data_IF_790633948308
#
_entry.id   IF_790633948308
#
_cell.length_a   1.000
_cell.length_b   1.000
_cell.length_c   1.000
_cell.angle_alpha   90.00
_cell.angle_beta   90.00
_cell.angle_gamma   90.00
#
_symmetry.space_group_name_H-M   'P 1'
#
loop_
_entity.id
_entity.type
_entity.pdbx_description
1 polymer ?
#
# COMPACT_ATOMS: atom_id res chain seq x y z
N UNK A 1 6.68 -23.04 21.12
CA UNK A 1 5.98 -21.73 20.76
C UNK A 1 7.71 -21.60 20.28
N UNK A 2 8.13 -21.23 19.15
CA UNK A 2 9.37 -20.95 18.98
C UNK A 2 9.41 -19.05 18.99
N UNK A 3 10.77 -18.74 19.82
CA UNK A 3 11.10 -17.83 20.70
C UNK A 3 11.01 -16.67 19.78
N UNK A 4 10.79 -15.81 20.01
CA UNK A 4 10.56 -14.61 18.74
C UNK A 4 12.41 -13.95 18.98
N UNK A 5 12.83 -13.83 17.97
CA UNK A 5 14.21 -13.14 18.26
C UNK A 5 14.35 -12.00 17.75
N UNK A 6 14.15 -11.22 18.84
CA UNK A 6 14.47 -9.79 18.45
C UNK A 6 15.94 -9.50 18.11
N UNK A 7 17.00 -10.38 18.51
CA UNK A 7 18.35 -10.18 18.11
C UNK A 7 18.56 -9.81 16.11
N UNK A 8 17.44 -10.17 15.76
CA UNK A 8 16.87 -10.42 14.09
C UNK A 8 16.86 -8.80 13.81
N UNK A 9 15.99 -8.26 14.79
CA UNK A 9 15.84 -6.63 14.23
C UNK A 9 17.54 -5.88 14.88
N UNK A 10 18.10 -5.71 15.83
CA UNK A 10 18.91 -5.32 16.60
C UNK A 10 20.00 -6.36 14.99
N UNK A 11 20.35 -6.84 14.51
CA UNK A 11 21.16 -7.18 13.24
C UNK A 11 21.04 -6.17 12.39
N UNK A 12 19.57 -5.89 12.03
CA UNK A 12 19.54 -5.20 10.85
C UNK A 12 19.48 -3.40 10.96
N UNK A 13 19.19 -3.19 12.16
CA UNK A 13 19.51 -1.95 12.68
C UNK A 13 21.12 -1.52 13.01
N UNK A 14 22.02 -2.79 13.01
CA UNK A 14 23.55 -2.48 12.91
C UNK A 14 24.03 -2.15 11.52
N UNK A 15 23.12 -2.45 10.45
CA UNK A 15 24.01 -1.95 9.12
C UNK A 15 23.88 -0.49 8.67
N UNK A 16 25.35 0.07 9.66
CA UNK A 16 25.02 1.55 8.77
C UNK A 16 24.91 2.29 7.92
N UNK A 17 25.24 1.18 7.34
CA UNK A 17 25.38 1.88 5.25
C UNK A 17 23.74 1.86 5.06
N UNK A 18 22.57 1.04 5.92
CA UNK A 18 21.60 0.93 5.27
C UNK A 18 20.77 2.06 6.07
N UNK A 19 20.71 2.87 7.42
CA UNK A 19 20.87 4.14 8.20
C UNK A 19 20.07 5.55 7.20
N UNK A 20 21.09 5.60 6.06
CA UNK A 20 20.76 6.88 5.43
C UNK A 20 19.61 6.47 4.30
N UNK A 21 19.52 5.51 3.51
CA UNK A 21 18.22 5.43 2.91
C UNK A 21 17.30 5.00 3.64
N UNK A 22 17.46 3.99 4.53
CA UNK A 22 16.19 4.18 5.40
C UNK A 22 15.44 5.53 6.00
N UNK A 23 16.35 6.27 6.37
CA UNK A 23 15.53 7.40 7.04
C UNK A 23 15.05 8.21 5.67
N UNK A 24 15.97 8.18 4.09
CA UNK A 24 15.53 8.85 2.89
C UNK A 24 14.17 8.09 2.73
N UNK A 25 14.12 7.28 2.63
CA UNK A 25 12.99 6.26 2.34
C UNK A 25 11.57 6.55 3.23
N UNK A 26 11.65 6.61 4.87
CA UNK A 26 10.77 6.81 5.60
C UNK A 26 10.05 8.65 5.67
N UNK A 27 10.92 9.45 5.61
CA UNK A 27 10.64 10.73 5.09
C UNK A 27 9.75 10.98 3.99
N UNK A 28 10.51 10.26 2.46
CA UNK A 28 9.63 10.47 1.32
C UNK A 28 7.97 9.54 2.13
N UNK A 29 8.21 8.40 2.14
CA UNK A 29 6.70 8.05 3.20
C UNK A 29 6.00 8.94 3.90
N UNK A 30 6.47 9.61 4.75
CA UNK A 30 5.62 10.83 5.48
C UNK A 30 4.77 11.49 4.08
N UNK A 31 5.71 11.87 3.33
CA UNK A 31 4.57 12.92 1.97
C UNK A 31 3.61 11.91 1.42
N UNK A 32 3.85 10.90 1.12
CA UNK A 32 2.85 10.19 0.34
C UNK A 32 1.66 10.18 1.47
N UNK A 33 2.18 9.60 2.69
CA UNK A 33 0.80 9.64 3.49
C UNK A 33 -0.21 10.17 4.05
N UNK A 34 1.09 11.71 4.11
CA UNK A 34 0.54 13.35 4.19
C UNK A 34 -0.34 13.91 2.89
N UNK A 35 -0.02 13.19 1.94
CA UNK A 35 -0.91 13.31 0.35
C UNK A 35 -2.66 14.04 0.09
N UNK A 36 -3.02 12.33 0.75
CA UNK A 36 -4.18 12.42 0.36
C UNK A 36 -5.03 13.24 1.16
N UNK A 37 -5.11 12.84 2.59
CA UNK A 37 -5.64 13.28 3.76
C UNK A 37 -5.51 14.80 4.06
N UNK A 38 -4.32 15.31 3.84
CA UNK A 38 -3.70 16.68 3.89
C UNK A 38 -4.10 17.44 2.89
N UNK A 39 -3.72 17.26 1.63
CA UNK A 39 -5.03 17.89 0.56
C UNK A 39 -6.72 18.11 1.14
N UNK A 40 -7.56 17.16 1.95
CA UNK A 40 -8.22 17.10 1.92
C UNK A 40 -8.83 18.34 3.03
N UNK A 41 -7.87 17.83 4.12
CA UNK A 41 -7.93 18.89 5.54
C UNK A 41 -7.04 20.20 5.11
N UNK A 42 -6.33 20.50 4.06
CA UNK A 42 -5.83 21.82 3.23
C UNK A 42 -7.17 22.40 3.11
N UNK A 43 -7.72 21.85 1.84
CA UNK A 43 -8.80 22.59 1.00
C UNK A 43 -10.16 23.00 1.74
N UNK A 44 -10.76 22.02 2.82
CA UNK A 44 -12.08 22.05 3.97
C UNK A 44 -11.34 23.34 4.78
N UNK A 45 -9.86 23.61 5.20
CA UNK A 45 -9.72 24.72 6.34
C UNK A 45 -9.83 25.51 4.98
N UNK A 46 -9.76 25.81 3.89
CA UNK A 46 -9.33 27.11 2.92
C UNK A 46 -11.20 27.27 2.63
N UNK A 47 -11.96 26.79 2.87
CA UNK A 47 -13.51 27.03 2.44
C UNK A 47 -13.60 26.45 1.21
N UNK A 48 -13.20 25.23 1.09
CA UNK A 48 -13.79 24.76 -0.24
C UNK A 48 -14.58 23.60 -0.04
N UNK A 49 -15.75 23.19 -0.75
CA UNK A 49 -16.62 22.15 -0.21
C UNK A 49 -16.05 20.51 -0.31
N UNK A 50 -16.46 19.75 0.51
CA UNK A 50 -15.69 18.56 1.02
C UNK A 50 -15.87 17.60 -0.55
N UNK A 51 -16.93 17.97 -1.32
CA UNK A 51 -17.15 17.14 -2.68
C UNK A 51 -15.55 18.12 -3.94
N UNK A 52 -15.57 19.08 -3.82
CA UNK A 52 -14.21 19.34 -4.22
C UNK A 52 -12.88 18.81 -4.37
N UNK A 53 -12.53 19.36 -2.24
CA UNK A 53 -11.74 18.50 -1.59
C UNK A 53 -11.68 17.04 -2.18
N UNK A 54 -12.02 16.51 -1.78
CA UNK A 54 -12.49 14.91 -2.14
C UNK A 54 -12.20 14.67 -3.67
N UNK A 55 -12.15 15.09 -4.48
CA UNK A 55 -12.18 15.11 -6.25
C UNK A 55 -10.63 15.45 -5.90
N UNK A 56 -10.01 16.84 -5.89
CA UNK A 56 -8.58 16.98 -5.85
C UNK A 56 -7.85 16.12 -5.08
N UNK A 57 -7.94 15.37 -4.33
CA UNK A 57 -7.40 14.51 -3.94
C UNK A 57 -7.47 13.30 -4.56
N UNK A 58 -8.43 12.53 -4.88
CA UNK A 58 -9.02 11.57 -5.54
C UNK A 58 -7.64 11.88 -6.69
N UNK A 59 -8.07 12.86 -7.49
CA UNK A 59 -6.74 13.00 -8.50
C UNK A 59 -5.49 12.82 -7.94
N UNK A 60 -5.02 13.17 -6.91
CA UNK A 60 -3.81 13.11 -6.76
C UNK A 60 -3.39 10.97 -6.58
N UNK A 61 -4.58 10.55 -6.16
CA UNK A 61 -4.91 9.17 -5.77
C UNK A 61 -4.27 8.56 -6.68
N UNK A 62 -4.87 9.13 -7.98
CA UNK A 62 -5.25 8.15 -9.40
C UNK A 62 -3.78 8.25 -10.08
N UNK A 63 -3.29 9.87 -10.09
CA UNK A 63 -2.07 10.03 -10.59
C UNK A 63 -0.85 8.88 -9.75
N UNK A 64 -0.88 9.05 -8.36
CA UNK A 64 -0.10 7.87 -8.16
C UNK A 64 -0.38 6.72 -8.23
N UNK A 65 -1.42 6.10 -8.65
CA UNK A 65 -1.61 4.54 -9.02
C UNK A 65 -1.09 4.38 -10.57
N UNK A 66 -0.81 5.34 -11.21
CA UNK A 66 -0.93 5.18 -12.72
C UNK A 66 0.46 5.32 -12.59
N UNK A 67 1.53 6.11 -11.87
CA UNK A 67 2.84 6.70 -12.19
C UNK A 67 3.77 5.68 -11.23
N UNK A 68 3.07 5.13 -10.15
CA UNK A 68 3.98 4.77 -9.25
C UNK A 68 5.07 3.39 -9.91
N UNK A 69 4.00 2.32 -10.67
CA UNK A 69 4.17 1.56 -11.06
C UNK A 69 5.57 1.46 -12.24
N UNK A 70 4.77 2.37 -13.36
CA UNK A 70 6.00 3.67 -14.27
C UNK A 70 7.35 3.81 -14.28
N UNK A 71 7.30 4.35 -12.95
CA UNK A 71 8.39 4.65 -12.08
C UNK A 71 9.24 3.68 -11.51
N UNK A 72 8.76 2.61 -11.00
CA UNK A 72 9.21 1.46 -10.37
C UNK A 72 10.40 0.97 -12.16
N UNK A 73 9.77 0.56 -13.03
CA UNK A 73 10.26 0.22 -14.25
C UNK A 73 11.26 1.16 -14.99
N UNK A 74 10.84 2.26 -14.44
CA UNK A 74 11.89 3.43 -15.23
C UNK A 74 13.18 3.21 -13.98
N UNK A 75 13.21 3.08 -12.80
CA UNK A 75 14.04 2.76 -12.01
C UNK A 75 15.47 1.47 -12.24
N UNK A 76 13.95 0.63 -12.74
CA UNK A 76 15.35 -0.60 -12.96
C UNK A 76 15.44 -0.15 -14.37
N UNK A 77 15.51 0.42 -15.53
CA UNK A 77 16.20 0.99 -16.66
C UNK A 77 17.15 1.65 -16.49
N UNK A 78 16.92 2.65 -15.84
CA UNK A 78 17.63 4.21 -16.12
C UNK A 78 18.54 4.44 -14.68
N UNK A 79 18.05 3.49 -13.81
CA UNK A 79 18.56 3.88 -11.97
C UNK A 79 17.88 4.50 -11.82
N UNK A 80 17.96 4.79 -10.26
CA UNK A 80 17.24 5.23 -8.86
C UNK A 80 17.46 6.75 -8.99
N UNK A 81 18.72 7.10 -9.26
CA UNK A 81 19.06 8.22 -8.80
C UNK A 81 18.46 9.06 -9.99
N UNK A 82 17.95 8.49 -11.30
CA UNK A 82 17.51 9.97 -12.46
C UNK A 82 16.33 9.88 -12.23
N UNK A 83 15.45 8.94 -11.89
CA UNK A 83 14.17 9.03 -11.87
C UNK A 83 13.82 9.09 -10.54
N UNK A 84 14.35 9.38 -9.53
CA UNK A 84 13.82 10.08 -8.36
C UNK A 84 14.25 11.38 -8.42
N UNK A 85 15.33 12.01 -9.00
CA UNK A 85 15.38 13.14 -9.26
C UNK A 85 14.33 13.58 -9.71
N UNK A 86 13.90 13.36 -11.26
CA UNK A 86 13.31 14.18 -12.38
C UNK A 86 11.69 14.06 -11.40
N UNK A 87 11.34 12.62 -10.99
CA UNK A 87 9.75 12.74 -10.40
C UNK A 87 9.76 13.66 -8.77
N UNK A 88 10.71 13.99 -8.27
CA UNK A 88 10.87 14.70 -6.90
C UNK A 88 10.70 16.38 -7.93
N UNK A 89 11.33 16.78 -8.68
CA UNK A 89 11.21 17.67 -9.30
C UNK A 89 9.55 18.39 -9.46
N UNK A 90 9.01 17.04 -10.28
CA UNK A 90 7.55 17.27 -10.65
C UNK A 90 6.81 17.27 -9.70
N UNK A 91 6.56 16.10 -8.87
CA UNK A 91 6.04 16.18 -7.48
C UNK A 91 6.30 17.85 -6.82
N UNK A 92 7.38 18.15 -6.37
CA UNK A 92 7.27 19.30 -5.43
C UNK A 92 7.65 20.70 -6.13
N UNK A 93 6.88 20.76 -7.98
CA UNK A 93 6.70 21.63 -8.74
C UNK A 93 4.90 22.03 -8.45
N UNK A 94 4.51 20.17 -8.27
CA UNK A 94 2.53 19.90 -8.12
C UNK A 94 2.49 20.58 -6.70
N UNK A 95 3.07 20.06 -6.06
CA UNK A 95 3.30 21.08 -4.57
C UNK A 95 2.77 22.26 -4.00
N UNK A 96 3.97 23.17 -4.66
CA UNK A 96 4.01 24.45 -4.86
C UNK A 96 2.87 24.92 -5.83
N UNK A 97 2.59 24.62 -6.87
CA UNK A 97 1.30 24.76 -7.72
C UNK A 97 0.07 24.89 -6.46
N UNK A 98 0.07 23.71 -6.09
CA UNK A 98 -0.85 23.70 -4.86
C UNK A 98 -1.03 24.48 -3.92
N UNK A 99 -0.15 24.89 -3.50
CA UNK A 99 0.28 26.33 -2.33
C UNK A 99 -0.14 26.88 -2.89
N UNK A 100 0.47 27.76 -3.80
CA UNK A 100 0.09 29.36 -4.15
C UNK A 100 -0.79 29.41 -4.48
N UNK A 101 -1.53 28.22 -5.07
CA UNK A 101 -3.03 28.12 -5.94
C UNK A 101 -4.04 28.79 -4.67
N UNK A 102 -3.54 28.09 -3.44
CA UNK A 102 -4.67 28.44 -2.32
C UNK A 102 -4.26 29.44 -1.68
N UNK A 103 -2.76 29.99 -1.37
CA UNK A 103 -2.81 31.19 -0.85
C UNK A 103 -3.43 32.47 -1.55
N UNK A 104 -3.07 32.29 -3.15
CA UNK A 104 -3.21 33.54 -4.24
C UNK A 104 -4.76 33.41 -4.79
N UNK A 105 -5.37 32.80 -4.13
CA UNK A 105 -6.99 32.23 -4.22
C UNK A 105 -6.87 32.60 -5.77
N UNK A 106 -6.00 31.52 -6.77
CA UNK A 106 -5.97 31.70 -8.41
C UNK A 106 -7.02 30.32 -8.70
N UNK A 107 -7.35 30.65 -9.75
CA UNK A 107 -8.41 29.48 -10.12
C UNK A 107 -8.44 27.94 -9.74
N UNK A 108 -9.87 27.80 -9.31
CA UNK A 108 -10.05 26.04 -8.89
C UNK A 108 -9.31 24.92 -9.79
N UNK A 109 -9.46 25.29 -10.91
CA UNK A 109 -9.14 24.01 -12.01
C UNK A 109 -7.41 23.68 -12.28
N UNK A 110 -6.57 24.69 -11.33
CA UNK A 110 -4.87 24.68 -11.35
C UNK A 110 -4.67 23.90 -10.26
N UNK A 111 -5.59 23.91 -9.21
CA UNK A 111 -5.74 22.81 -8.11
C UNK A 111 -5.60 20.95 -8.45
N UNK A 112 -6.17 20.59 -9.71
CA UNK A 112 -6.64 19.36 -10.21
C UNK A 112 -5.27 19.11 -11.14
N UNK A 113 -4.39 19.98 -11.82
CA UNK A 113 -3.18 19.92 -12.56
C UNK A 113 -2.15 19.87 -11.11
N UNK A 114 -2.19 20.48 -10.39
CA UNK A 114 -1.19 20.73 -9.27
C UNK A 114 -1.26 19.09 -8.45
N UNK A 115 -2.72 18.92 -8.34
CA UNK A 115 -2.61 17.44 -7.78
C UNK A 115 -2.32 16.37 -8.19
N UNK A 116 -2.69 16.36 -9.64
CA UNK A 116 -1.65 15.43 -10.77
C UNK A 116 -0.60 15.35 -10.86
N UNK A 117 0.27 16.24 -10.60
CA UNK A 117 1.61 16.35 -10.36
C UNK A 117 2.31 15.61 -9.46
N UNK A 118 1.52 16.21 -8.04
CA UNK A 118 2.09 15.77 -6.84
C UNK A 118 2.14 14.09 -6.93
N UNK A 119 1.30 13.83 -7.66
CA UNK A 119 1.26 11.76 -7.95
C UNK A 119 2.51 11.56 -8.28
N UNK A 120 3.09 12.08 -8.89
CA UNK A 120 4.43 11.68 -9.64
C UNK A 120 5.41 11.38 -8.41
N UNK A 121 4.98 10.62 -7.50
CA UNK A 121 5.70 9.73 -6.76
C UNK A 121 6.84 8.85 -6.77
N UNK A 122 8.06 8.42 -6.61
CA UNK A 122 8.45 7.05 -6.80
C UNK A 122 8.11 6.43 -5.49
N UNK A 123 7.79 5.16 -5.60
CA UNK A 123 7.52 4.00 -4.45
C UNK A 123 8.91 3.89 -3.23
N UNK A 124 8.61 4.93 -2.50
CA UNK A 124 10.19 4.66 -1.10
C UNK A 124 10.21 3.40 -0.84
N UNK A 125 9.20 2.51 -0.82
CA UNK A 125 8.58 1.36 -0.51
C UNK A 125 9.89 0.28 -0.93
N UNK A 126 9.42 0.54 -2.46
CA UNK A 126 10.27 -0.51 -3.48
C UNK A 126 11.86 -0.02 -3.45
N UNK A 127 11.98 1.20 -3.86
CA UNK A 127 13.58 1.88 -3.38
C UNK A 127 14.58 1.17 -2.20
N UNK A 128 13.57 1.09 -1.20
CA UNK A 128 14.49 0.81 0.23
C UNK A 128 14.07 -0.92 0.20
N UNK A 129 13.10 -2.02 -0.30
CA UNK A 129 13.50 -3.25 -0.44
C UNK A 129 14.52 -3.55 -1.82
N UNK A 130 14.42 -2.93 -2.68
CA UNK A 130 15.30 -2.66 -3.56
C UNK A 130 16.67 -2.81 -3.04
N UNK A 131 17.29 -1.59 -2.77
CA UNK A 131 18.60 -1.09 -1.75
C UNK A 131 19.14 -2.41 -0.99
N UNK A 132 18.02 -2.92 -0.01
CA UNK A 132 18.64 -4.21 0.91
C UNK A 132 18.94 -5.09 -0.13
N UNK A 133 17.87 -5.90 -0.63
CA UNK A 133 18.19 -6.72 -1.48
C UNK A 133 19.71 -6.51 -2.12
N UNK A 134 19.64 -5.42 -2.89
CA UNK A 134 21.19 -5.21 -3.27
C UNK A 134 22.26 -4.98 -2.60
N UNK A 135 22.31 -5.18 -1.30
CA UNK A 135 23.00 -4.60 -0.33
C UNK A 135 23.73 -6.12 0.09
N UNK A 136 22.46 -7.05 0.18
CA UNK A 136 22.81 -8.33 1.04
C UNK A 136 23.76 -9.37 -0.31
N UNK A 137 23.00 -9.45 -1.61
CA UNK A 137 23.28 -10.29 -2.76
C UNK A 137 24.59 -9.59 -3.11
N UNK A 138 25.01 -8.17 -3.51
CA UNK A 138 26.25 -8.08 -4.00
C UNK A 138 27.30 -7.93 -2.58
N UNK A 139 26.93 -8.62 -1.47
CA UNK A 139 28.22 -9.22 -0.15
C UNK A 139 28.65 -7.95 0.14
N UNK A 140 28.09 -6.63 0.41
CA UNK A 140 28.87 -5.39 0.60
C UNK A 140 28.48 -5.26 2.34
N UNK A 141 27.63 -6.06 2.46
CA UNK A 141 27.29 -6.29 4.08
C UNK A 141 27.61 -8.01 4.48
N UNK A 142 28.87 -7.05 5.30
CA UNK A 142 29.65 -8.35 6.11
C UNK A 142 28.56 -9.08 7.24
N UNK A 143 28.65 -10.56 7.18
CA UNK A 143 29.06 -11.03 8.44
C UNK A 143 26.82 -10.91 8.45
N UNK A 144 26.06 -10.74 7.47
CA UNK A 144 25.03 -10.48 7.55
C UNK A 144 23.91 -11.77 7.62
N UNK A 145 23.96 -12.35 9.02
CA UNK A 145 22.79 -13.30 9.07
C UNK A 145 21.43 -13.19 9.13
N UNK A 146 20.92 -12.68 8.68
CA UNK A 146 19.51 -12.25 8.85
C UNK A 146 19.03 -12.61 7.67
N UNK A 147 17.60 -13.34 7.37
CA UNK A 147 17.19 -13.38 6.45
C UNK A 147 16.49 -12.02 5.07
N UNK A 148 16.46 -12.16 3.91
CA UNK A 148 15.61 -11.15 2.95
C UNK A 148 14.36 -11.10 3.63
N UNK A 149 13.82 -12.13 4.08
CA UNK A 149 12.21 -12.04 4.40
C UNK A 149 11.81 -11.56 5.81
N UNK A 150 12.95 -11.33 6.82
CA UNK A 150 13.21 -10.26 8.06
C UNK A 150 13.44 -8.86 7.64
N UNK A 151 14.16 -8.35 6.24
CA UNK A 151 14.10 -7.08 6.23
C UNK A 151 13.14 -7.18 5.26
N UNK A 152 12.20 -7.18 4.78
CA UNK A 152 10.79 -6.98 4.70
C UNK A 152 9.99 -6.97 5.10
N UNK A 153 9.94 -8.10 6.66
CA UNK A 153 9.30 -7.48 7.70
C UNK A 153 9.66 -6.28 8.50
N UNK A 154 11.08 -5.99 8.19
CA UNK A 154 11.48 -4.66 8.84
C UNK A 154 10.59 -3.06 8.57
N UNK A 155 10.80 -3.61 6.97
CA UNK A 155 10.01 -2.45 6.16
C UNK A 155 8.77 -2.15 6.44
N UNK A 156 7.78 -3.84 6.35
CA UNK A 156 6.65 -3.36 6.41
C UNK A 156 6.30 -2.68 7.61
N UNK A 157 7.06 -2.73 8.81
CA UNK A 157 6.75 -2.06 10.08
C UNK A 157 7.24 -0.65 9.99
N UNK A 158 7.88 -0.11 8.93
CA UNK A 158 8.39 1.21 8.71
C UNK A 158 7.08 1.61 8.13
N UNK A 159 6.97 0.93 7.45
CA UNK A 159 5.83 1.49 6.17
C UNK A 159 4.12 1.46 7.53
N UNK A 160 3.91 0.75 7.82
CA UNK A 160 2.61 0.83 8.79
C UNK A 160 3.10 2.46 9.47
N UNK A 161 4.25 2.49 10.41
CA UNK A 161 4.61 3.65 11.48
C UNK A 161 4.32 4.77 10.63
N UNK A 162 4.95 5.21 9.05
CA UNK A 162 4.49 6.12 8.20
C UNK A 162 2.99 6.36 7.81
N UNK A 163 2.53 4.89 7.48
CA UNK A 163 1.30 5.75 7.12
C UNK A 163 0.27 6.02 8.89
N UNK A 164 0.97 5.73 9.66
CA UNK A 164 0.06 5.92 10.76
C UNK A 164 0.18 7.50 11.15
N UNK A 165 1.71 7.80 10.94
CA UNK A 165 2.22 9.44 11.86
C UNK A 165 1.81 10.46 10.41
N UNK A 166 1.85 9.84 9.09
CA UNK A 166 1.80 10.68 8.38
C UNK A 166 0.23 11.56 7.90
N UNK A 167 -0.86 10.90 8.25
CA UNK A 167 -2.30 11.31 7.99
C UNK A 167 -1.96 12.30 9.24
N UNK A 168 -2.18 11.96 10.36
CA UNK A 168 -2.40 12.04 11.80
C UNK A 168 -1.59 13.83 11.62
N UNK A 169 -0.36 13.96 11.52
CA UNK A 169 0.72 14.96 11.18
C UNK A 169 -0.04 16.44 10.46
N UNK A 170 -0.17 15.19 9.14
CA UNK A 170 -1.09 16.20 8.15
C UNK A 170 -2.14 17.42 8.64
N UNK A 171 -3.29 16.64 9.18
CA UNK A 171 -4.63 17.08 9.84
C UNK A 171 -4.33 17.82 11.22
N UNK A 172 -3.16 17.46 12.14
CA UNK A 172 -2.90 18.22 13.52
C UNK A 172 -2.15 19.34 13.21
N UNK A 173 -1.25 19.81 11.77
CA UNK A 173 -0.73 20.88 11.44
C UNK A 173 -1.48 21.59 10.99
N UNK A 174 -2.24 21.06 9.61
CA UNK A 174 -3.34 22.15 9.40
C UNK A 174 -4.29 22.78 9.97
N UNK A 175 -4.72 22.28 11.09
CA UNK A 175 -5.74 22.49 11.90
C UNK A 175 -5.38 23.72 13.37
N UNK A 176 -3.89 23.27 13.78
CA UNK A 176 -3.22 23.96 14.16
C UNK A 176 -2.52 25.35 14.00
N UNK A 177 -1.89 25.40 13.15
CA UNK A 177 -0.97 26.10 12.57
C UNK A 177 -1.99 27.18 11.40
N UNK A 178 -2.10 26.40 10.04
CA UNK A 178 -3.03 27.11 8.99
C UNK A 178 -2.88 26.51 7.99
N UNK A 179 -3.70 26.22 7.15
CA UNK A 179 -4.37 25.05 6.59
C UNK A 179 -3.34 24.48 5.63
N UNK A 180 -2.51 25.48 5.40
CA UNK A 180 -1.29 24.38 4.29
C UNK A 180 -0.10 24.08 4.75
N UNK A 181 0.04 24.31 6.22
CA UNK A 181 1.12 23.66 7.43
C UNK A 181 1.15 21.95 7.12
N UNK A 182 0.29 21.50 7.03
CA UNK A 182 0.56 19.56 6.80
C UNK A 182 1.42 19.46 5.94
N UNK A 183 0.75 20.52 4.13
CA UNK A 183 1.42 19.93 3.22
C UNK A 183 2.89 20.44 3.04
N UNK A 184 2.61 21.58 3.62
CA UNK A 184 4.77 21.96 3.92
C UNK A 184 5.47 20.77 4.39
N UNK A 185 5.26 20.89 5.56
CA UNK A 185 6.00 19.38 6.32
C UNK A 185 6.16 18.28 5.09
N UNK A 186 4.80 17.82 4.68
CA UNK A 186 5.20 16.84 3.82
C UNK A 186 6.01 17.22 2.43
N UNK A 187 6.21 17.93 1.86
CA UNK A 187 7.11 19.09 0.81
C UNK A 187 8.59 19.29 1.74
N UNK A 188 9.09 19.50 2.53
CA UNK A 188 10.18 19.39 2.93
C UNK A 188 10.81 18.14 4.06
N UNK A 189 9.75 17.06 4.52
CA UNK A 189 10.00 15.40 4.04
C UNK A 189 10.30 14.77 3.13
N UNK A 190 9.92 15.18 2.32
CA UNK A 190 9.81 14.40 0.59
C UNK A 190 11.26 15.31 0.38
N UNK A 191 11.70 16.50 -0.01
CA UNK A 191 12.99 16.85 -0.28
C UNK A 191 13.96 16.51 0.37
N UNK A 192 14.15 16.36 1.66
CA UNK A 192 14.94 16.38 2.48
C UNK A 192 15.37 14.51 2.20
N UNK A 193 14.66 14.31 2.02
CA UNK A 193 14.27 12.38 1.85
C UNK A 193 14.80 12.36 0.56
N UNK A 194 14.55 12.97 -0.48
CA UNK A 194 14.82 12.69 -1.62
C UNK A 194 16.66 13.18 -1.80
N UNK A 195 16.55 14.40 -1.01
CA UNK A 195 17.84 14.54 -1.10
C UNK A 195 18.87 13.90 -0.53
N UNK A 196 18.82 12.92 0.73
CA UNK A 196 19.65 11.99 0.93
C UNK A 196 19.76 11.11 0.37
N UNK A 197 18.81 10.19 -0.64
CA UNK A 197 19.05 9.23 -1.04
C UNK A 197 19.73 9.72 -2.83
N UNK A 198 19.73 10.89 -2.75
CA UNK A 198 20.70 11.12 -4.26
C UNK A 198 21.69 11.53 -3.86
N UNK A 199 22.29 11.77 -2.66
CA UNK A 199 23.57 12.67 -2.62
C UNK A 199 24.11 11.78 -1.49
N UNK A 200 23.43 11.84 -0.25
CA UNK A 200 24.07 10.65 1.03
C UNK A 200 24.12 9.25 0.63
N UNK A 201 23.24 8.77 0.24
CA UNK A 201 23.12 7.10 0.25
C UNK A 201 23.03 6.91 -1.19
N UNK A 202 23.99 7.49 -1.97
CA UNK A 202 24.43 7.35 -3.72
C UNK A 202 24.80 5.88 -3.85
N UNK A 203 25.93 5.88 -2.98
CA UNK A 203 26.64 4.39 -2.65
C UNK A 203 25.82 3.05 -2.65
N UNK A 204 24.58 3.36 -2.17
CA UNK A 204 23.89 1.75 -1.25
C UNK A 204 22.69 1.93 -2.87
N UNK A 205 22.76 2.29 -4.16
CA UNK A 205 22.15 2.77 -5.34
C UNK A 205 22.19 1.12 -5.94
N UNK A 206 21.58 0.29 -6.43
CA UNK A 206 21.78 -0.46 -7.10
C UNK A 206 22.60 -0.04 -8.48
N UNK A 207 23.57 -0.87 -8.88
CA UNK A 207 23.66 -1.18 -10.69
C UNK A 207 22.56 -1.23 -11.28
N UNK A 208 22.13 -0.13 -12.80
CA UNK A 208 21.68 -0.66 -13.62
C UNK A 208 22.03 -1.88 -14.30
N UNK A 209 20.82 -2.98 -14.34
CA UNK A 209 21.55 -4.79 -14.55
C UNK A 209 21.75 -5.34 -13.85
N UNK A 210 22.22 -5.00 -12.18
CA UNK A 210 22.48 -5.89 -11.64
C UNK A 210 22.23 -7.20 -11.39
N UNK A 211 20.70 -7.28 -11.60
CA UNK A 211 20.06 -8.72 -11.92
C UNK A 211 20.28 -9.57 -12.58
N UNK A 212 20.43 -8.86 -13.92
CA UNK A 212 20.88 -9.41 -14.85
C UNK A 212 22.40 -10.05 -15.00
N UNK A 213 23.31 -9.41 -14.45
CA UNK A 213 24.82 -9.70 -13.80
C UNK A 213 24.92 -10.86 -13.56
N UNK A 214 24.12 -11.02 -12.22
CA UNK A 214 23.80 -12.53 -11.12
C UNK A 214 23.61 -13.46 -11.57
N UNK A 215 22.45 -13.39 -12.61
CA UNK A 215 21.71 -14.21 -13.65
C UNK A 215 23.09 -14.95 -14.34
N UNK A 216 23.52 -13.96 -15.10
CA UNK A 216 24.65 -14.26 -15.81
C UNK A 216 25.45 -15.13 -15.46
N UNK A 217 26.04 -14.72 -14.37
CA UNK A 217 27.21 -15.38 -13.57
C UNK A 217 26.54 -17.19 -13.09
N UNK A 218 25.03 -16.88 -12.65
CA UNK A 218 24.42 -18.20 -12.49
C UNK A 218 24.75 -19.36 -13.58
N UNK A 219 24.52 -18.78 -14.73
CA UNK A 219 24.48 -18.96 -16.37
C UNK A 219 25.51 -19.88 -16.86
N UNK A 220 26.74 -19.45 -16.47
CA UNK A 220 27.90 -19.71 -16.36
C UNK A 220 28.63 -20.74 -15.75
N UNK A 221 27.92 -20.95 -14.94
CA UNK A 221 28.32 -22.11 -13.95
C UNK A 221 27.31 -23.51 -14.31
N UNK A 222 26.47 -23.32 -14.99
CA UNK A 222 25.75 -24.36 -15.28
C UNK A 222 25.98 -24.73 -16.75
N UNK A 223 26.85 -23.56 -17.66
CA UNK A 223 27.31 -23.78 -18.95
C UNK A 223 28.58 -24.77 -19.09
N UNK A 224 29.13 -24.92 -17.80
CA UNK A 224 30.78 -25.58 -17.94
C UNK A 224 30.13 -26.64 -17.03
N UNK A 225 29.15 -27.40 -16.83
CA UNK A 225 28.64 -28.71 -16.31
C UNK A 225 27.75 -29.39 -17.28
N UNK A 226 27.24 -28.57 -17.93
CA UNK A 226 26.68 -29.12 -19.70
C UNK A 226 26.82 -29.67 -21.10
N UNK A 227 28.35 -29.40 -20.98
CA UNK A 227 29.07 -29.97 -22.06
C UNK A 227 29.67 -31.46 -22.41
N UNK A 228 28.48 -32.36 -22.25
CA UNK A 228 28.32 -33.71 -22.72
C UNK A 228 27.03 -33.99 -22.97
N UNK A 229 26.25 -33.84 -24.22
CA UNK A 229 24.97 -34.68 -24.64
C UNK A 229 24.46 -33.85 -25.77
N UNK A 230 24.63 -34.09 -27.02
CA UNK A 230 24.36 -33.98 -28.32
C UNK A 230 22.64 -33.98 -28.66
N UNK A 231 21.78 -33.33 -28.89
CA UNK A 231 20.71 -33.27 -29.26
C UNK A 231 20.09 -32.19 -29.80
N UNK A 232 19.98 -32.59 -31.26
CA UNK A 232 19.40 -31.61 -31.76
C UNK A 232 18.04 -31.48 -31.94
N UNK A 233 17.07 -30.26 -31.39
CA UNK A 233 15.61 -30.16 -31.48
C UNK A 233 15.71 -28.69 -31.69
N UNK A 234 15.03 -28.71 -33.10
CA UNK A 234 14.34 -27.08 -33.55
C UNK A 234 13.22 -26.48 -32.41
N UNK A 235 13.46 -25.16 -31.38
CA UNK A 235 12.76 -24.55 -31.43
C UNK A 235 11.79 -23.77 -32.10
N UNK A 236 10.98 -24.01 -32.58
CA UNK A 236 9.86 -24.10 -32.96
C UNK A 236 9.47 -22.54 -32.53
N UNK A 237 9.35 -21.21 -33.27
CA UNK A 237 8.59 -20.00 -32.75
C UNK A 237 7.50 -20.26 -32.32
N UNK A 238 6.30 -20.87 -31.31
CA UNK A 238 4.93 -20.59 -31.34
C UNK A 238 5.03 -19.10 -30.93
N UNK A 239 3.79 -18.52 -32.03
CA UNK A 239 3.97 -17.20 -31.40
C UNK A 239 2.93 -17.07 -29.49
N UNK A 240 4.00 -15.96 -29.03
CA UNK A 240 3.43 -15.53 -27.64
C UNK A 240 1.87 -15.55 -28.09
N UNK A 241 0.91 -16.37 -27.20
CA UNK A 241 -0.60 -16.37 -26.95
C UNK A 241 -0.64 -15.17 -26.28
N UNK A 242 -1.56 -14.03 -26.97
CA UNK A 242 -1.70 -12.46 -26.29
C UNK A 242 -2.45 -12.97 -24.80
N UNK A 243 -1.64 -12.97 -23.98
CA UNK A 243 -2.64 -13.70 -22.82
C UNK A 243 -3.28 -12.34 -22.11
N UNK A 244 -4.50 -12.61 -21.97
CA UNK A 244 -5.59 -11.79 -21.17
C UNK A 244 -5.08 -11.75 -19.93
N UNK A 245 -5.91 -10.29 -19.69
CA UNK A 245 -5.53 -10.05 -17.90
C UNK A 245 -5.64 -10.57 -17.29
N UNK A 246 -4.83 -11.03 -16.01
CA UNK A 246 -5.53 -12.09 -15.04
C UNK A 246 -7.49 -11.87 -14.28
N UNK A 247 -7.30 -10.47 -14.52
CA UNK A 247 -9.05 -9.91 -13.85
C UNK A 247 -10.12 -10.22 -14.93
N UNK A 248 -9.74 -10.27 -16.48
CA UNK A 248 -10.54 -10.96 -17.15
C UNK A 248 -10.43 -12.24 -17.21
N UNK A 249 -10.04 -13.25 -16.96
CA UNK A 249 -10.13 -14.93 -16.94
C UNK A 249 -10.27 -14.96 -15.90
N UNK A 250 -9.90 -14.75 -14.77
CA UNK A 250 -9.72 -15.25 -13.71
C UNK A 250 -10.86 -15.05 -12.57
N UNK A 251 -12.32 -15.57 -12.48
CA UNK A 251 -13.18 -15.08 -11.56
C UNK A 251 -12.81 -14.92 -9.84
N UNK A 252 -11.70 -15.90 -9.35
CA UNK A 252 -11.47 -15.46 -8.55
C UNK A 252 -10.67 -13.96 -8.41
N UNK A 253 -9.97 -13.62 -8.90
CA UNK A 253 -9.20 -11.92 -9.49
C UNK A 253 -10.24 -11.23 -9.28
N UNK A 254 -11.64 -11.36 -9.98
CA UNK A 254 -12.59 -10.07 -9.65
C UNK A 254 -13.08 -10.04 -8.59
N UNK A 255 -13.17 -11.54 -8.14
CA UNK A 255 -13.96 -11.21 -6.52
C UNK A 255 -13.17 -10.46 -5.29
N UNK A 256 -11.50 -10.63 -5.60
CA UNK A 256 -10.96 -10.44 -5.18
C UNK A 256 -10.76 -8.72 -5.04
N UNK A 257 -10.48 -8.69 -5.91
CA UNK A 257 -10.78 -6.96 -6.87
C UNK A 257 -12.02 -6.48 -6.27
N UNK A 258 -13.04 -6.63 -6.42
CA UNK A 258 -14.19 -6.26 -6.32
C UNK A 258 -13.93 -6.02 -4.64
N UNK A 259 -14.06 -6.74 -3.78
CA UNK A 259 -13.93 -6.83 -2.08
C UNK A 259 -12.55 -5.49 -1.78
N UNK A 260 -11.81 -5.69 -2.13
CA UNK A 260 -10.80 -5.05 -2.06
C UNK A 260 -11.24 -3.23 -2.74
N UNK A 261 -11.88 -3.06 -3.77
CA UNK A 261 -12.45 -1.84 -4.01
C UNK A 261 -13.28 -1.58 -2.78
N UNK A 262 -14.14 -2.32 -2.61
CA UNK A 262 -15.52 -2.30 -1.67
C UNK A 262 -15.07 -1.54 -0.19
N UNK A 263 -13.31 -2.67 -0.18
CA UNK A 263 -13.05 -2.04 1.57
C UNK A 263 -11.95 -0.48 1.49
N UNK A 264 -11.50 -0.56 0.22
CA UNK A 264 -11.18 0.90 -0.02
C UNK A 264 -12.12 2.20 -0.09
N UNK A 265 -13.25 1.68 -0.54
CA UNK A 265 -14.18 2.94 -0.76
C UNK A 265 -14.74 3.26 0.47
N UNK A 266 -14.71 2.15 1.69
CA UNK A 266 -15.11 2.61 2.86
C UNK A 266 -14.13 3.35 3.79
N UNK A 267 -12.41 3.16 3.71
CA UNK A 267 -11.79 3.55 4.30
C UNK A 267 -11.75 5.16 3.44
N UNK A 268 -11.88 5.38 2.15
CA UNK A 268 -11.78 6.62 1.74
C UNK A 268 -12.41 7.41 2.08
N UNK A 269 -13.72 6.63 2.17
CA UNK A 269 -14.92 7.75 2.58
C UNK A 269 -15.11 7.90 4.15
N UNK A 270 -14.65 7.15 5.25
CA UNK A 270 -13.93 7.25 6.48
C UNK A 270 -13.55 8.38 6.40
N UNK A 271 -12.00 8.13 6.25
CA UNK A 271 -11.42 9.07 5.60
C UNK A 271 -11.08 10.71 5.64
N UNK A 272 -11.78 11.14 4.74
CA UNK A 272 -12.88 12.19 4.36
C UNK A 272 -13.85 12.70 5.30
N UNK A 273 -14.61 12.30 5.87
CA UNK A 273 -15.70 12.27 6.88
C UNK A 273 -15.44 12.63 8.31
N UNK A 274 -14.16 11.46 8.46
CA UNK A 274 -13.56 11.79 9.56
C UNK A 274 -13.35 13.47 10.21
N UNK A 275 -12.51 14.48 8.87
CA UNK A 275 -12.25 15.48 9.21
C UNK A 275 -13.51 16.63 8.74
N UNK A 276 -14.45 15.97 8.05
CA UNK A 276 -15.67 17.36 8.59
C UNK A 276 -16.36 16.84 9.71
N UNK A 277 -16.40 15.86 10.42
CA UNK A 277 -17.09 15.35 11.70
C UNK A 277 -16.27 15.86 12.81
N UNK A 278 -15.03 16.19 12.44
CA UNK A 278 -14.45 17.02 13.42
C UNK A 278 -14.34 18.25 13.92
N UNK A 279 -14.18 18.70 12.34
CA UNK A 279 -14.93 19.98 12.06
C UNK A 279 -15.96 20.75 12.58
N UNK A 280 -16.87 19.82 12.46
CA UNK A 280 -19.06 20.35 12.53
C UNK A 280 -18.68 20.16 14.19
N UNK A 281 -18.12 19.56 14.74
CA UNK A 281 -18.02 19.62 16.20
C UNK A 281 -17.20 20.57 17.00
N UNK A 282 -16.44 21.06 16.16
CA UNK A 282 -15.61 22.11 16.58
C UNK A 282 -14.23 21.77 17.61
N UNK A 283 -13.71 20.20 17.40
CA UNK A 283 -13.08 19.43 17.57
C UNK A 283 -11.83 18.83 16.86
N UNK A 284 -10.94 19.71 15.93
CA UNK A 284 -10.66 19.09 14.83
C UNK A 284 -9.34 18.20 14.91
N UNK A 285 -8.98 18.57 16.25
CA UNK A 285 -7.76 17.23 17.23
C UNK A 285 -8.76 15.75 16.91
N UNK A 286 -9.88 15.74 17.19
CA UNK A 286 -10.57 14.59 17.40
C UNK A 286 -10.21 13.53 15.91
N UNK A 287 -10.18 13.69 14.73
CA UNK A 287 -10.02 13.63 13.41
C UNK A 287 -8.41 12.92 13.29
N UNK A 288 -7.39 13.88 14.16
CA UNK A 288 -5.76 13.43 13.88
C UNK A 288 -6.00 12.19 14.79
N UNK A 289 -6.01 12.23 16.15
CA UNK A 289 -6.52 10.99 16.93
C UNK A 289 -6.97 10.15 16.52
N UNK A 290 -7.71 9.94 15.74
CA UNK A 290 -8.82 9.24 15.31
C UNK A 290 -8.13 8.26 14.14
N UNK A 291 -7.32 9.00 13.31
CA UNK A 291 -6.60 8.83 12.55
C UNK A 291 -5.46 7.90 13.35
N UNK A 292 -4.50 8.43 13.98
CA UNK A 292 -3.49 7.55 14.45
C UNK A 292 -3.83 6.46 15.51
N UNK A 293 -5.00 6.76 16.28
CA UNK A 293 -5.51 5.73 17.01
C UNK A 293 -5.97 4.67 15.97
N UNK A 294 -6.75 4.72 15.09
CA UNK A 294 -7.31 3.71 13.49
C UNK A 294 -6.05 2.74 12.90
N UNK A 295 -4.98 3.71 13.16
CA UNK A 295 -3.63 3.50 12.09
C UNK A 295 -2.35 2.40 13.23
N UNK A 296 -2.94 1.99 14.36
CA UNK A 296 -2.41 1.92 15.46
C UNK A 296 -3.10 0.56 15.80
N UNK A 297 -4.74 0.39 16.11
CA UNK A 297 -4.90 -0.71 15.89
C UNK A 297 -4.55 -2.00 14.89
N UNK A 298 -4.68 -1.05 13.24
CA UNK A 298 -4.49 -1.61 12.50
C UNK A 298 -3.32 -2.63 12.84
N UNK A 299 -2.48 -1.99 12.56
CA UNK A 299 -0.63 -2.48 12.88
C UNK A 299 -0.49 -3.44 13.56
N UNK A 300 -1.48 -3.57 15.21
CA UNK A 300 -1.15 -4.32 16.10
C UNK A 300 -2.04 -5.45 15.69
N UNK A 301 -3.12 -5.39 15.12
CA UNK A 301 -3.96 -6.91 14.43
C UNK A 301 -3.03 -6.88 13.37
N UNK A 302 -2.84 -6.28 12.43
CA UNK A 302 -1.60 -7.28 11.65
C UNK A 302 -0.43 -7.89 12.09
N UNK A 303 0.11 -7.51 13.19
CA UNK A 303 1.24 -8.74 13.86
C UNK A 303 0.10 -9.60 14.34
N UNK A 304 -0.35 -9.11 15.43
CA UNK A 304 -1.35 -10.86 16.13
C UNK A 304 -1.89 -11.75 15.19
N UNK A 305 -2.34 -10.97 13.83
CA UNK A 305 -3.09 -11.92 12.99
C UNK A 305 -1.46 -12.75 12.39
N UNK A 306 -0.76 -12.31 11.45
CA UNK A 306 0.60 -12.81 11.76
C UNK A 306 0.72 -14.32 12.39
N UNK A 307 0.80 -14.27 13.77
CA UNK A 307 1.48 -15.10 14.49
C UNK A 307 0.26 -15.69 14.67
N UNK A 308 -1.16 -15.97 14.38
CA UNK A 308 -2.42 -16.78 14.47
C UNK A 308 -1.68 -17.64 13.42
N UNK A 309 -1.58 -19.02 13.88
CA UNK A 309 -2.13 -20.23 12.72
C UNK A 309 -3.31 -20.60 12.57
N UNK A 310 -4.45 -20.10 12.31
CA UNK A 310 -5.23 -20.53 11.68
C UNK A 310 -5.85 -21.99 11.17
N UNK A 311 -6.66 -22.48 11.86
CA UNK A 311 -6.94 -24.23 11.25
C UNK A 311 -8.04 -24.47 10.26
N UNK A 312 -8.94 -23.13 10.00
CA UNK A 312 -10.05 -23.07 8.80
C UNK A 312 -9.24 -23.49 7.60
N UNK A 313 -10.15 -23.65 6.35
CA UNK A 313 -9.30 -23.62 5.30
C UNK A 313 -10.00 -22.16 4.60
N UNK A 314 -8.72 -21.61 3.90
CA UNK A 314 -8.56 -20.18 3.23
C UNK A 314 -10.05 -19.56 2.87
N UNK A 315 -10.54 -20.27 1.75
CA UNK A 315 -11.90 -19.88 1.73
C UNK A 315 -12.84 -19.42 2.78
N UNK A 316 -12.87 -20.07 4.39
CA UNK A 316 -13.59 -19.34 5.47
C UNK A 316 -12.84 -18.32 6.16
N UNK A 317 -11.28 -18.20 5.81
CA UNK A 317 -10.77 -17.43 6.38
C UNK A 317 -11.07 -15.93 5.80
N UNK A 318 -11.15 -16.46 4.65
CA UNK A 318 -11.30 -15.25 3.63
C UNK A 318 -12.69 -14.41 3.82
N UNK A 319 -13.74 -15.57 3.69
CA UNK A 319 -15.34 -15.25 4.07
C UNK A 319 -15.74 -14.46 5.44
N UNK A 320 -14.64 -14.89 6.38
CA UNK A 320 -14.77 -14.90 7.67
C UNK A 320 -14.37 -13.12 8.04
N UNK A 321 -13.44 -13.01 6.88
CA UNK A 321 -12.49 -11.48 7.34
C UNK A 321 -13.38 -10.13 6.71
N UNK A 322 -13.81 -10.46 5.46
CA UNK A 322 -14.55 -10.14 5.05
C UNK A 322 -15.87 -9.82 5.52
N UNK A 323 -16.70 -10.68 5.85
CA UNK A 323 -17.64 -10.28 7.00
C UNK A 323 -17.34 -9.33 8.20
N UNK A 324 -15.99 -9.70 8.60
CA UNK A 324 -15.50 -9.26 9.82
C UNK A 324 -15.66 -7.42 9.61
N UNK A 325 -14.58 -7.31 8.70
CA UNK A 325 -14.46 -6.04 8.25
C UNK A 325 -15.90 -4.90 7.98
N UNK A 326 -16.42 -5.84 7.18
CA UNK A 326 -17.48 -4.97 6.56
C UNK A 326 -18.96 -4.72 7.97
N UNK A 327 -18.64 -5.82 8.75
CA UNK A 327 -19.46 -5.48 10.45
C UNK A 327 -18.59 -4.86 11.47
N UNK A 328 -17.25 -4.37 11.07
CA UNK A 328 -16.21 -3.30 12.41
C UNK A 328 -17.44 -2.04 11.96
N UNK A 329 -16.84 -1.68 10.47
CA UNK A 329 -17.23 -0.44 9.82
C UNK A 329 -18.91 -0.21 9.99
N UNK A 330 -19.99 -1.23 9.81
CA UNK A 330 -21.58 -0.82 9.85
C UNK A 330 -21.84 -0.20 10.63
N UNK A 331 -21.55 -0.06 11.96
CA UNK A 331 -21.93 0.77 12.75
C UNK A 331 -21.42 2.50 12.51
N UNK A 332 -20.24 2.91 11.66
CA UNK A 332 -19.97 4.32 11.44
C UNK A 332 -20.98 5.33 10.76
N UNK A 333 -22.09 4.71 10.26
CA UNK A 333 -23.71 5.37 9.49
C UNK A 333 -24.52 5.87 10.98
N UNK A 334 -24.07 5.45 12.41
CA UNK A 334 -24.61 6.14 13.31
C UNK A 334 -23.71 6.66 14.27
N UNK A 335 -22.63 7.42 13.72
CA UNK A 335 -21.96 8.36 14.61
C UNK A 335 -22.74 9.61 15.18
N UNK A 336 -22.95 9.75 16.28
CA UNK A 336 -23.45 10.85 16.86
C UNK A 336 -22.31 11.50 17.91
N UNK A 337 -21.60 10.29 18.76
CA UNK A 337 -20.96 11.29 19.57
C UNK A 337 -19.25 10.62 19.09
N UNK A 338 -18.26 11.48 20.03
CA UNK A 338 -16.80 11.10 19.71
C UNK A 338 -16.50 9.95 20.63
N UNK A 339 -17.14 9.04 21.47
CA UNK A 339 -16.31 7.83 22.42
C UNK A 339 -17.01 6.89 21.03
N UNK A 340 -17.80 6.90 20.54
CA UNK A 340 -18.90 5.84 19.73
C UNK A 340 -18.15 6.20 18.27
N UNK A 341 -17.43 7.28 17.80
CA UNK A 341 -16.58 7.47 16.59
C UNK A 341 -15.33 6.27 16.78
N UNK A 342 -14.64 6.82 18.07
CA UNK A 342 -13.21 5.81 18.43
C UNK A 342 -13.54 4.85 18.33
N UNK A 343 -14.65 3.86 19.03
CA UNK A 343 -14.71 2.82 19.12
C UNK A 343 -14.97 2.14 17.53
N UNK A 344 -16.05 2.65 16.73
CA UNK A 344 -15.73 2.14 15.43
C UNK A 344 -14.62 2.39 14.84
N UNK A 345 -13.66 3.40 14.49
CA UNK A 345 -12.49 3.67 14.17
C UNK A 345 -11.54 2.22 14.13
N UNK A 346 -11.57 1.84 15.73
CA UNK A 346 -11.02 1.19 16.00
C UNK A 346 -10.56 -0.39 16.11
N UNK A 347 -12.42 -0.57 16.21
CA UNK A 347 -12.93 -2.11 15.44
C UNK A 347 -13.04 -2.13 14.39
N UNK A 348 -13.06 -0.84 13.76
CA UNK A 348 -12.91 -1.07 11.86
C UNK A 348 -11.32 -1.50 11.69
N UNK A 349 -10.78 -0.20 11.78
CA UNK A 349 -9.36 -0.48 11.19
C UNK A 349 -8.37 -1.54 11.80
N UNK A 350 -8.92 -2.52 13.16
CA UNK A 350 -8.50 -3.75 13.66
C UNK A 350 -8.82 -5.02 12.37
N UNK A 351 -9.68 -4.72 12.17
CA UNK A 351 -10.52 -6.09 11.17
C UNK A 351 -9.97 -5.88 9.64
N UNK A 352 -9.16 -4.52 9.33
CA UNK A 352 -8.85 -4.05 8.00
C UNK A 352 -7.58 -5.21 7.46
N UNK A 353 -6.86 -5.57 8.18
CA UNK A 353 -5.26 -5.72 8.09
C UNK A 353 -5.69 -7.56 7.83
N UNK A 354 -6.71 -7.82 8.73
CA UNK A 354 -6.74 -9.74 8.69
C UNK A 354 -7.18 -9.56 7.11
N UNK A 355 -7.91 -8.77 6.98
CA UNK A 355 -8.76 -9.20 5.59
C UNK A 355 -7.76 -9.22 4.42
N UNK A 356 -6.60 -7.85 4.30
CA UNK A 356 -6.12 -7.77 2.89
C UNK A 356 -4.57 -9.37 3.52
N UNK A 357 -4.29 -9.73 4.49
CA UNK A 357 -3.55 -10.41 4.58
C UNK A 357 -4.84 -11.95 4.14
N UNK A 358 -5.39 -12.12 4.22
CA UNK A 358 -6.28 -13.49 4.39
C UNK A 358 -6.39 -13.14 2.29
N UNK A 359 -6.77 -12.19 1.91
CA UNK A 359 -7.10 -11.96 0.97
C UNK A 359 -5.69 -12.25 -0.20
N UNK A 360 -4.20 -12.14 0.11
CA UNK A 360 -3.27 -12.18 -0.89
C UNK A 360 -2.87 -13.94 -0.10
N UNK A 361 -3.52 -14.58 0.43
CA UNK A 361 -2.85 -15.66 1.27
C UNK A 361 -3.76 -16.41 0.54
N UNK A 362 -4.84 -16.11 0.12
CA UNK A 362 -6.02 -17.03 -0.89
C UNK A 362 -5.61 -16.97 -1.93
N UNK A 363 -5.04 -15.46 -2.30
CA UNK A 363 -4.58 -15.60 -3.78
C UNK A 363 -3.40 -16.30 -4.62
N UNK A 364 -2.01 -16.44 -3.46
CA UNK A 364 -1.30 -17.42 -3.63
C UNK A 364 -1.64 -18.86 -4.14
N UNK A 365 -2.94 -19.17 -3.21
CA UNK A 365 -2.89 -20.39 -3.03
C UNK A 365 -4.16 -20.83 -4.32
N UNK A 366 -5.23 -19.76 -5.09
CA UNK A 366 -6.09 -20.32 -5.54
C UNK A 366 -5.40 -19.87 -7.21
N UNK A 367 -4.67 -19.14 -7.40
CA UNK A 367 -4.05 -18.44 -8.45
C UNK A 367 -2.93 -19.18 -9.14
N UNK A 368 -2.62 -19.35 -10.16
CA UNK A 368 -1.33 -20.30 -10.84
C UNK A 368 0.23 -19.34 -10.86
N UNK A 369 1.05 -20.06 -10.05
CA UNK A 369 2.05 -19.19 -9.88
C UNK A 369 2.85 -18.09 -11.10
N UNK A 370 2.51 -18.42 -12.21
CA UNK A 370 2.62 -17.50 -13.28
C UNK A 370 2.21 -16.64 -13.85
N UNK A 371 0.80 -16.03 -12.88
CA UNK A 371 -0.14 -15.61 -12.73
C UNK A 371 -0.46 -14.54 -11.26
N UNK A 372 0.56 -15.19 -10.09
CA UNK A 372 0.52 -14.64 -8.96
C UNK A 372 0.65 -13.33 -8.97
N UNK A 373 1.74 -12.35 -9.26
CA UNK A 373 2.33 -11.09 -9.18
C UNK A 373 1.32 -10.20 -10.23
N UNK A 374 0.37 -10.55 -11.16
CA UNK A 374 -0.47 -9.85 -11.54
C UNK A 374 -1.29 -9.84 -10.84
N UNK A 375 -1.97 -11.16 -10.12
CA UNK A 375 -2.76 -10.90 -9.46
C UNK A 375 -3.29 -10.11 -8.38
N UNK A 376 -2.03 -10.57 -7.66
CA UNK A 376 -1.94 -9.16 -6.23
C UNK A 376 -1.90 -8.26 -6.61
N UNK A 377 -1.58 -7.67 -7.86
CA UNK A 377 -1.41 -6.14 -8.38
C UNK A 377 -2.49 -5.72 -8.59
N UNK A 378 -3.43 -6.88 -8.89
CA UNK A 378 -5.16 -6.01 -8.95
C UNK A 378 -6.01 -5.96 -7.80
N UNK A 379 -5.59 -6.79 -6.23
CA UNK A 379 -6.08 -6.60 -5.29
C UNK A 379 -5.56 -5.40 -4.68
N UNK A 380 -4.45 -5.26 -5.26
CA UNK A 380 -3.89 -3.46 -4.74
C UNK A 380 -4.51 -2.32 -5.37
N UNK A 381 -4.60 -2.49 -6.73
CA UNK A 381 -5.24 -1.42 -7.65
C UNK A 381 -6.93 -1.25 -7.25
N UNK A 382 -7.36 -2.33 -6.67
CA UNK A 382 -9.17 -2.62 -6.15
C UNK A 382 -8.99 -1.47 -5.32
N UNK A 383 -8.10 -1.58 -4.36
CA UNK A 383 -8.07 -0.94 -2.64
C UNK A 383 -7.69 0.35 -3.04
N UNK A 384 -6.94 0.76 -4.47
CA UNK A 384 -6.30 2.22 -4.28
C UNK A 384 -7.11 3.15 -4.81
N UNK A 385 -8.02 1.75 -6.02
CA UNK A 385 -9.44 2.70 -6.69
C UNK A 385 -10.31 2.81 -5.70
N UNK A 386 -11.04 2.18 -4.91
CA UNK A 386 -11.68 2.58 -3.78
C UNK A 386 -11.47 3.70 -2.70
N UNK A 387 -10.22 3.47 -2.55
CA UNK A 387 -9.40 5.30 -1.73
C UNK A 387 -9.79 6.10 -2.53
N UNK A 388 -9.08 6.01 -3.98
CA UNK A 388 -9.47 7.25 -4.70
C UNK A 388 -11.01 7.63 -4.67
N UNK A 389 -12.14 6.82 -5.46
CA UNK A 389 -13.11 6.84 -5.45
C UNK A 389 -14.23 7.15 -4.02
N UNK A 390 -13.46 6.86 -2.83
CA UNK A 390 -14.44 7.44 -1.60
C UNK A 390 -14.62 8.82 -0.97
N UNK A 391 -13.09 9.47 -1.12
CA UNK A 391 -13.44 10.90 -0.81
C UNK A 391 -14.15 11.96 -1.64
N UNK A 392 -14.49 11.63 -3.10
CA UNK A 392 -15.19 12.31 -4.08
C UNK A 392 -16.83 11.82 -3.95
N UNK A 393 -16.94 10.48 -3.68
CA UNK A 393 -18.25 10.37 -3.51
C UNK A 393 -18.93 10.37 -1.97
N UNK A 394 -17.94 10.84 -0.60
CA UNK A 394 -18.14 10.72 0.46
C UNK A 394 -19.21 12.59 0.91
N UNK A 395 -17.46 12.82 -0.21
CA UNK A 395 -17.97 14.70 -0.48
C UNK A 395 -19.25 14.82 -1.11
N UNK A 396 -19.61 14.47 -1.97
CA UNK A 396 -21.12 14.80 -2.63
C UNK A 396 -21.85 14.61 -1.73
N UNK A 397 -21.82 13.46 -1.03
CA UNK A 397 -22.92 12.95 0.46
C UNK A 397 -23.00 14.18 1.26
N UNK A 398 -21.44 14.42 1.58
CA UNK A 398 -21.64 15.53 2.87
C UNK A 398 -21.84 16.99 2.24
N UNK A 399 -21.79 17.50 1.30
CA UNK A 399 -21.77 18.53 0.50
C UNK A 399 -23.94 18.63 0.34
N UNK A 400 -23.96 17.48 0.10
CA UNK A 400 -25.81 17.44 0.06
C UNK A 400 -26.50 17.13 1.34
N UNK A 401 -25.66 16.81 2.14
CA UNK A 401 -26.67 16.24 3.52
C UNK A 401 -25.96 16.83 4.80
N UNK A 402 -24.94 16.58 4.83
CA UNK A 402 -24.11 17.22 5.73
C UNK A 402 -23.09 16.59 6.59
N UNK A 403 -22.18 16.99 7.11
CA UNK A 403 -20.80 16.61 7.89
C UNK A 403 -20.61 15.54 8.02
N UNK A 404 -21.44 14.42 8.54
CA UNK A 404 -21.35 13.21 8.99
C UNK A 404 -21.84 12.48 7.67
N UNK A 405 -22.75 12.62 6.55
CA UNK A 405 -23.11 11.91 6.22
C UNK A 405 -22.13 11.05 5.00
N UNK A 406 -21.08 11.33 4.88
CA UNK A 406 -20.58 10.77 4.44
C UNK A 406 -20.21 9.17 4.51
N UNK A 407 -20.36 9.10 6.34
CA UNK A 407 -20.37 7.85 6.91
C UNK A 407 -21.21 6.43 6.67
N UNK A 408 -22.40 7.24 5.65
CA UNK A 408 -23.34 6.36 5.41
C UNK A 408 -23.09 5.30 4.17
N UNK A 409 -22.44 6.11 3.17
CA UNK A 409 -21.42 5.70 2.01
C UNK A 409 -20.98 4.64 2.92
N UNK A 410 -20.10 4.78 3.85
CA UNK A 410 -19.52 3.58 4.29
C UNK A 410 -20.40 2.47 4.82
N UNK A 411 -21.15 2.86 5.07
CA UNK A 411 -22.27 1.74 5.92
C UNK A 411 -22.51 0.58 4.87
N UNK A 412 -22.83 1.86 3.78
CA UNK A 412 -23.46 1.11 2.32
C UNK A 412 -22.53 0.18 1.76
N UNK A 413 -21.32 0.60 1.79
CA UNK A 413 -19.90 -0.16 1.17
C UNK A 413 -19.93 -1.55 1.83
N UNK A 414 -20.20 -1.37 3.56
CA UNK A 414 -20.13 -2.49 4.10
C UNK A 414 -21.25 -3.83 4.27
N UNK A 415 -22.24 -3.07 3.50
CA UNK A 415 -23.45 -4.33 3.57
C UNK A 415 -23.20 -5.14 1.96
N UNK A 416 -22.67 -3.95 1.19
CA UNK A 416 -21.74 -4.61 -0.24
C UNK A 416 -20.74 -5.56 -0.20
N UNK A 417 -19.76 -5.30 0.71
CA UNK A 417 -18.37 -6.37 0.58
C UNK A 417 -19.01 -7.42 1.36
N UNK A 418 -20.22 -7.67 3.26
CA UNK A 418 -20.88 -8.94 3.47
C UNK A 418 -21.44 -9.45 2.33
N UNK A 419 -22.18 -8.91 1.50
CA UNK A 419 -23.33 -9.07 0.30
C UNK A 419 -22.32 -9.93 -0.91
N UNK A 420 -21.29 -9.49 -1.69
CA UNK A 420 -20.56 -9.90 -2.14
C UNK A 420 -19.61 -10.97 -1.68
N UNK A 421 -19.05 -11.05 -0.36
CA UNK A 421 -18.30 -12.03 0.22
C UNK A 421 -19.46 -13.26 0.12
N UNK A 422 -20.40 -13.17 0.43
CA UNK A 422 -21.80 -14.38 1.31
C UNK A 422 -21.77 -14.57 -0.43
N UNK A 423 -22.37 -13.94 -1.37
CA UNK A 423 -22.75 -14.72 -2.89
C UNK A 423 -21.75 -14.99 -3.90
N UNK A 424 -20.42 -14.74 -3.60
CA UNK A 424 -19.35 -15.16 -4.13
C UNK A 424 -18.27 -16.55 -3.20
N UNK A 425 -19.21 -17.03 -2.10
CA UNK A 425 -18.52 -17.90 -1.35
C UNK A 425 -18.36 -19.32 -2.32
N UNK A 426 -19.45 -19.29 -2.83
CA UNK A 426 -19.23 -20.70 -3.84
C UNK A 426 -18.50 -20.40 -5.34
N UNK A 427 -17.51 -19.61 -5.58
CA UNK A 427 -16.46 -19.52 -6.53
C UNK A 427 -15.07 -19.34 -5.24
N UNK A 428 -14.88 -19.05 -4.55
CA UNK A 428 -13.88 -19.22 -3.31
C UNK A 428 -13.95 -20.53 -2.89
N UNK A 429 -14.75 -21.15 -3.06
CA UNK A 429 -14.69 -22.53 -2.19
C UNK A 429 -14.50 -23.85 -3.85
N UNK A 430 -14.82 -23.52 -4.80
CA UNK A 430 -14.10 -23.82 -5.87
C UNK A 430 -12.44 -23.97 -6.16
N UNK A 431 -12.40 -22.77 -6.14
CA UNK A 431 -10.85 -22.22 -6.39
C UNK A 431 -9.82 -22.87 -5.58
N UNK A 432 -10.28 -22.64 -3.91
CA UNK A 432 -9.99 -23.58 -2.76
C UNK A 432 -9.37 -24.96 -2.99
N UNK A 433 -9.92 -25.55 -3.52
CA UNK A 433 -9.82 -27.01 -3.70
C UNK A 433 -8.47 -27.49 -5.02
N UNK A 434 -8.09 -26.33 -6.06
CA UNK A 434 -7.17 -26.37 -6.93
C UNK A 434 -5.43 -26.99 -6.54
N UNK A 435 -4.89 -27.16 -5.23
CA UNK A 435 -3.41 -26.93 -4.49
C UNK A 435 -3.89 -27.96 -3.29
N UNK A 436 -4.44 -28.38 -3.41
CA UNK A 436 -4.44 -30.16 -2.20
C UNK A 436 -3.59 -30.85 -2.85
N UNK A 437 -2.88 -30.97 -3.74
CA UNK A 437 -2.60 -31.90 -4.20
C UNK A 437 -0.50 -31.88 -4.89
N UNK A 438 -0.01 -31.66 -3.78
CA UNK A 438 1.41 -32.27 -3.90
C UNK A 438 2.08 -32.89 -2.12
N UNK A 439 1.74 -34.07 -2.71
CA UNK A 439 2.10 -34.77 -1.32
C UNK A 439 3.48 -35.50 -1.70
N UNK A 440 4.62 -34.74 -2.18
CA UNK A 440 6.03 -35.27 -2.61
C UNK A 440 6.90 -34.88 -1.53
N UNK A 441 7.03 -33.86 -0.75
CA UNK A 441 7.91 -33.82 0.19
C UNK A 441 8.32 -34.33 1.33
N UNK A 442 7.12 -35.29 1.88
CA UNK A 442 6.58 -35.61 2.89
C UNK A 442 6.93 -37.37 3.23
N UNK A 443 6.61 -37.49 1.59
CA UNK A 443 6.86 -39.33 1.23
C UNK A 443 8.27 -39.51 1.46
N UNK A 444 9.04 -38.44 0.70
CA UNK A 444 10.76 -38.60 0.20
C UNK A 444 11.54 -38.88 1.55
N UNK A 445 10.95 -37.67 2.52
CA UNK A 445 11.47 -38.24 4.17
C UNK A 445 11.33 -39.05 4.90
N UNK A 446 9.94 -40.00 4.85
CA UNK A 446 10.10 -40.96 5.68
C UNK A 446 10.84 -42.00 4.63
N UNK A 447 10.81 -42.60 3.19
CA UNK A 447 11.41 -43.33 2.61
C UNK A 447 13.29 -43.49 2.66
N UNK A 448 13.87 -42.06 3.48
CA UNK A 448 15.02 -41.85 3.56
C UNK A 448 15.03 -42.04 4.91
N UNK A 449 14.49 -42.93 6.22
CA UNK A 449 14.24 -43.00 7.26
C UNK A 449 14.54 -44.23 7.64
N UNK A 450 13.89 -45.43 6.28
CA UNK A 450 14.29 -46.91 6.31
C UNK A 450 15.57 -47.51 5.55
#
# INVERSE_FOLDING_TARGET
MKNFDFGVYGNILAVKQAHLFDIGCFLMRIYMYMGTLGVVSMLTLSGHSAFFSGTVSSTLAISTFFIAPRTGKFMDEKGQHRVILITSIIAMTGALLLLTTVALGLPSGIMYVAAFLMGFVPSAPAIARTRWTYLIESGKIKNFSTSLKSVYSYEGVIEDCSFMIGPALAIALSNTFFPTAGILLGCVSFTVGSFILLVLARDTEPQVNWKRAAEGVGEGIADEVATDGNSNGAAGNAPAKKHRSALVELPIVRVLFSLALLVGLIFGAFDTTTITFAQSIGQPVVASIGVSISSFASMCSSLMFGMLVLKAPLNKQLLAAAIAVGAGYMGMGFITSVPMFFFISVLGAALYAPFFITANSFCEQAVPANRLTESLTWITAGSTCGLAIGPTASGAIIDAIGPTAGFYLGSVACVCVIALAFFCRGIMKRNCKQHVAVPHVAQELESARD
#
